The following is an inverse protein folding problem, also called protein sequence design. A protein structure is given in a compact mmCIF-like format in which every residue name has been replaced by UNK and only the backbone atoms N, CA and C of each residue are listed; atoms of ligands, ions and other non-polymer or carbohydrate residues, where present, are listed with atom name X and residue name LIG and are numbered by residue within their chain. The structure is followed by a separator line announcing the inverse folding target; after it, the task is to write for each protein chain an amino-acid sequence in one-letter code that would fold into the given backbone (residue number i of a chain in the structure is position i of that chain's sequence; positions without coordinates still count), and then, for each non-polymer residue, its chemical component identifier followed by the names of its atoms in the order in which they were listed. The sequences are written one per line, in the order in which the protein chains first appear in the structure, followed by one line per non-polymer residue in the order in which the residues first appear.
data_IF_455591271982
#
_entry.id   IF_455591271982
#
_cell.length_a   1.000
_cell.length_b   1.000
_cell.length_c   1.000
_cell.angle_alpha   90.00
_cell.angle_beta   90.00
_cell.angle_gamma   90.00
#
_symmetry.space_group_name_H-M   'P 1'
#
loop_
_entity.id
_entity.type
_entity.pdbx_description
1 polymer ?
#
# COMPACT_ATOMS: atom_id res chain seq x y z
N UNK A 1 2.45 -4.89 6.73
CA UNK A 1 2.78 -5.98 5.62
C UNK A 1 1.53 -6.23 5.02
N UNK A 2 1.97 -6.51 3.69
CA UNK A 2 0.75 -7.20 2.48
C UNK A 2 1.38 -7.98 1.80
N UNK A 3 0.55 -8.76 1.55
CA UNK A 3 0.37 -9.91 0.24
C UNK A 3 2.31 -10.57 0.41
N UNK A 4 2.91 -10.01 -0.67
CA UNK A 4 4.50 -10.37 -1.02
C UNK A 4 5.25 -9.21 -0.06
N UNK A 5 5.00 -8.18 0.32
CA UNK A 5 5.45 -6.87 0.64
C UNK A 5 5.49 -7.09 2.09
N UNK A 6 6.47 -8.07 3.03
CA UNK A 6 6.38 -8.36 4.48
C UNK A 6 7.60 -7.12 4.99
N UNK A 7 7.36 -6.56 6.00
CA UNK A 7 7.89 -5.91 7.08
C UNK A 7 8.17 -6.18 8.60
N UNK A 8 9.47 -6.95 9.25
CA UNK A 8 9.41 -7.53 10.38
C UNK A 8 9.10 -6.55 11.48
N UNK A 9 9.66 -5.21 11.08
CA UNK A 9 9.26 -4.11 12.21
C UNK A 9 7.27 -4.05 12.25
N UNK A 10 6.59 -4.00 11.24
CA UNK A 10 5.54 -3.83 10.39
C UNK A 10 4.60 -5.07 10.23
N UNK A 11 4.41 -6.28 11.18
CA UNK A 11 4.15 -7.33 10.40
C UNK A 11 2.59 -7.12 9.99
N UNK A 12 1.70 -6.71 10.98
CA UNK A 12 0.24 -6.49 10.38
C UNK A 12 -0.05 -5.99 9.09
N UNK A 13 -1.51 -6.39 8.46
CA UNK A 13 -2.03 -5.65 7.29
C UNK A 13 -2.43 -4.16 8.01
N UNK A 14 -1.88 -2.80 7.81
CA UNK A 14 -2.72 -1.96 8.24
C UNK A 14 -3.51 -1.33 6.51
N UNK A 15 -4.82 -1.18 6.58
CA UNK A 15 -5.58 -1.02 5.89
C UNK A 15 -6.45 0.47 6.01
N UNK A 16 -6.18 1.03 7.20
CA UNK A 16 -6.16 2.83 7.66
C UNK A 16 -5.66 3.95 6.52
N UNK A 17 -4.13 3.37 7.02
CA UNK A 17 -3.23 4.07 5.99
C UNK A 17 -2.50 3.88 5.08
N UNK A 18 -2.43 2.59 5.01
CA UNK A 18 -1.86 1.62 3.58
C UNK A 18 -2.70 0.90 2.76
N UNK A 19 -4.15 0.98 2.68
CA UNK A 19 -4.73 0.74 1.33
C UNK A 19 -5.06 2.47 0.41
N UNK A 20 -3.66 2.01 0.01
CA UNK A 20 -3.69 2.99 -1.19
C UNK A 20 -2.50 2.16 -2.23
N UNK A 21 -2.78 2.82 -3.45
CA UNK A 21 -1.97 2.52 -4.13
C UNK A 21 -0.41 3.75 -4.39
N UNK A 22 0.66 3.09 -4.32
CA UNK A 22 2.34 3.99 -4.18
C UNK A 22 2.38 4.03 -5.75
N UNK A 23 2.71 5.29 -6.44
CA UNK A 23 2.94 5.76 -7.58
C UNK A 23 4.18 6.19 -7.43
N UNK A 24 5.45 5.88 -7.85
CA UNK A 24 6.57 6.23 -7.77
C UNK A 24 7.02 6.85 -8.99
N UNK A 25 7.27 8.41 -9.13
CA UNK A 25 7.68 9.11 -10.57
C UNK A 25 9.03 9.76 -10.18
N UNK A 26 9.92 9.65 -11.22
CA UNK A 26 11.00 10.27 -11.40
C UNK A 26 10.97 11.99 -11.44
N UNK A 27 12.13 12.58 -10.13
CA UNK A 27 12.24 14.23 -10.19
C UNK A 27 13.09 14.02 -10.51
N UNK A 28 13.32 15.99 -10.52
CA UNK A 28 14.87 16.31 -10.36
C UNK A 28 16.12 15.43 -9.67
N UNK A 29 16.89 15.77 -10.02
CA UNK A 29 17.88 15.27 -9.51
C UNK A 29 18.26 14.49 -9.22
N UNK A 30 17.62 13.00 -9.39
CA UNK A 30 17.72 11.56 -9.00
C UNK A 30 16.30 10.87 -7.82
N UNK A 31 15.82 12.36 -7.74
CA UNK A 31 14.98 12.00 -6.27
C UNK A 31 14.05 11.10 -7.10
N UNK A 32 13.47 10.32 -6.01
CA UNK A 32 11.78 9.74 -6.59
C UNK A 32 10.06 10.33 -6.05
N UNK A 33 9.75 11.27 -6.73
CA UNK A 33 8.66 11.42 -5.97
C UNK A 33 7.46 10.40 -5.98
N UNK A 34 7.20 10.57 -4.34
CA UNK A 34 5.72 9.05 -4.03
C UNK A 34 4.69 9.64 -3.77
N UNK A 35 3.58 9.22 -4.80
CA UNK A 35 2.17 9.93 -4.65
C UNK A 35 1.38 8.90 -4.69
N UNK A 36 0.38 8.83 -3.62
CA UNK A 36 -0.06 8.14 -3.32
C UNK A 36 -1.87 7.87 -4.43
N UNK A 37 -2.47 6.74 -4.61
CA UNK A 37 -3.75 7.18 -5.32
C UNK A 37 -4.82 6.00 -3.97
N UNK A 38 -5.92 6.50 -3.90
CA UNK A 38 -6.83 5.35 -3.27
C UNK A 38 -7.23 4.38 -3.94
N UNK A 39 -7.48 3.00 -2.86
CA UNK A 39 -7.71 1.74 -3.76
C UNK A 39 -9.41 1.97 -4.19
N UNK A 40 -9.65 1.99 -5.40
CA UNK A 40 -11.24 1.57 -5.50
C UNK A 40 -11.97 0.50 -4.59
N UNK A 41 -12.68 0.67 -3.83
CA UNK A 41 -13.45 -0.75 -3.10
C UNK A 41 -14.84 -0.54 -3.54
N UNK A 42 -15.20 -1.69 -4.11
CA UNK A 42 -16.88 -1.85 -4.91
C UNK A 42 -17.51 -2.52 -3.73
N UNK A 43 -17.82 -4.13 -4.26
CA UNK A 43 -18.76 -4.72 -4.21
C UNK A 43 -17.99 -5.18 -2.51
N UNK A 44 -16.82 -5.82 -2.44
CA UNK A 44 -16.10 -6.87 -1.54
C UNK A 44 -15.55 -5.64 -0.96
N UNK A 45 -16.13 -5.47 0.52
CA UNK A 45 -15.07 -4.80 1.45
C UNK A 45 -13.66 -5.70 2.37
N UNK A 46 -13.14 -5.10 2.57
CA UNK A 46 -11.48 -5.82 2.85
C UNK A 46 -11.89 -6.50 4.12
N UNK A 47 -11.01 -7.50 3.97
CA UNK A 47 -11.10 -8.38 5.11
C UNK A 47 -9.76 -9.28 5.41
N UNK A 48 -9.21 -9.84 6.49
CA UNK A 48 -8.56 -10.39 6.97
C UNK A 48 -8.25 -11.43 6.15
N UNK A 49 -7.16 -12.26 5.40
CA UNK A 49 -6.85 -13.36 4.54
C UNK A 49 -6.37 -14.31 5.45
N UNK A 50 -6.86 -15.46 5.84
CA UNK A 50 -6.50 -16.69 6.27
C UNK A 50 -7.01 -17.76 5.72
N UNK A 51 -5.74 -18.53 5.46
CA UNK A 51 -5.35 -19.66 4.55
C UNK A 51 -5.58 -20.71 5.49
#
# INVERSE_FOLDING_TARGET
SRGAHSRDDFPDRDDEDWLVHTLAYPAADGEIELRYKPVVITKYQPKERVY
#
